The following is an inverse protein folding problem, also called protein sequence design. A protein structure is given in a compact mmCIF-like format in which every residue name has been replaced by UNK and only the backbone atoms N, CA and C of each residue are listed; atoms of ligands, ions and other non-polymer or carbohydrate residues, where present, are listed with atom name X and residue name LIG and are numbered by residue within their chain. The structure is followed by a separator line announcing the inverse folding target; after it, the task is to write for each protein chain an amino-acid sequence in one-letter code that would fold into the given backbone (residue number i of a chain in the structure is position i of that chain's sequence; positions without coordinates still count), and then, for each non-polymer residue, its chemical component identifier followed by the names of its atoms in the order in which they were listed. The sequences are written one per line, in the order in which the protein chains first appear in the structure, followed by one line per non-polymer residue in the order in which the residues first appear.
data_IF_746545201310
#
_entry.id   IF_746545201310
#
_cell.length_a   1.000
_cell.length_b   1.000
_cell.length_c   1.000
_cell.angle_alpha   90.00
_cell.angle_beta   90.00
_cell.angle_gamma   90.00
#
_symmetry.space_group_name_H-M   'P 1'
#
loop_
_entity.id
_entity.type
_entity.pdbx_description
1 polymer ?
#
# COMPACT_ATOMS: atom_id res chain seq x y z
N UNK A 1 13.08 16.22 -56.65
CA UNK A 1 12.74 14.26 -56.39
C UNK A 1 13.77 13.26 -55.96
N UNK A 2 14.96 13.55 -56.76
CA UNK A 2 16.08 12.88 -56.28
C UNK A 2 16.61 13.18 -54.58
N UNK A 3 16.86 14.21 -54.42
CA UNK A 3 17.66 14.63 -53.11
C UNK A 3 16.57 14.03 -52.11
N UNK A 4 15.03 14.32 -52.05
CA UNK A 4 13.90 14.18 -50.71
C UNK A 4 14.68 12.43 -50.74
N UNK A 5 14.92 11.69 -51.70
CA UNK A 5 15.19 9.92 -51.59
C UNK A 5 16.13 9.32 -51.01
N UNK A 6 17.46 10.71 -51.22
CA UNK A 6 18.93 10.38 -50.90
C UNK A 6 18.93 10.51 -49.15
N UNK A 7 17.41 11.51 -48.10
CA UNK A 7 17.39 11.85 -47.39
C UNK A 7 16.52 10.57 -46.22
N UNK A 8 15.41 10.36 -47.23
CA UNK A 8 15.00 8.92 -46.49
C UNK A 8 15.97 7.83 -46.57
N UNK A 9 16.38 7.23 -47.53
CA UNK A 9 17.41 6.22 -47.45
C UNK A 9 18.59 6.21 -46.54
N UNK A 10 19.19 7.50 -46.20
CA UNK A 10 20.15 7.74 -44.96
C UNK A 10 19.56 7.67 -43.75
N UNK A 11 18.38 8.13 -43.62
CA UNK A 11 17.52 7.93 -42.07
C UNK A 11 17.22 6.55 -41.85
N UNK A 12 16.84 6.23 -43.02
CA UNK A 12 16.24 4.74 -42.53
C UNK A 12 17.43 3.58 -42.31
N UNK A 13 19.12 4.10 -43.22
CA UNK A 13 20.13 3.37 -42.83
C UNK A 13 20.61 3.37 -41.32
N UNK A 14 20.88 4.91 -40.73
CA UNK A 14 21.04 4.99 -39.36
C UNK A 14 20.16 5.04 -38.78
N UNK A 15 18.67 4.35 -38.78
CA UNK A 15 17.96 3.60 -37.67
C UNK A 15 18.00 2.31 -37.56
N UNK A 16 18.49 1.48 -38.58
CA UNK A 16 18.79 0.21 -39.12
C UNK A 16 20.20 -0.09 -37.69
N UNK A 17 21.28 0.63 -38.11
CA UNK A 17 22.86 0.57 -37.42
C UNK A 17 22.19 0.78 -35.89
N UNK A 18 22.02 1.63 -35.59
CA UNK A 18 21.19 1.99 -34.11
C UNK A 18 20.30 0.95 -33.64
N UNK A 19 19.56 0.42 -34.43
CA UNK A 19 18.64 -1.11 -33.78
C UNK A 19 19.68 -1.93 -33.70
N UNK A 20 20.38 -2.44 -34.64
CA UNK A 20 21.52 -3.30 -34.52
C UNK A 20 22.10 -3.50 -33.25
N UNK A 21 23.05 -2.31 -32.96
CA UNK A 21 23.62 -1.70 -32.03
C UNK A 21 23.40 -1.84 -30.63
N UNK A 22 22.19 -2.03 -30.41
CA UNK A 22 21.52 -2.12 -29.73
C UNK A 22 20.96 -3.22 -29.03
N UNK A 23 20.45 -4.44 -30.17
CA UNK A 23 20.84 -5.37 -29.96
C UNK A 23 22.00 -6.16 -29.71
N UNK A 24 22.93 -5.93 -30.20
CA UNK A 24 24.44 -5.83 -29.80
C UNK A 24 24.91 -5.92 -28.38
N UNK A 25 24.18 -4.62 -27.99
CA UNK A 25 24.23 -4.33 -26.66
C UNK A 25 23.92 -5.04 -25.68
N UNK A 26 22.47 -5.44 -25.79
CA UNK A 26 21.72 -6.45 -25.05
C UNK A 26 22.43 -7.73 -25.27
N UNK A 27 22.60 -8.27 -25.72
CA UNK A 27 23.05 -9.55 -26.23
C UNK A 27 24.72 -9.88 -25.14
N UNK A 28 25.49 -8.83 -25.14
CA UNK A 28 26.42 -8.88 -24.60
C UNK A 28 26.06 -8.51 -22.89
N UNK A 29 25.08 -7.67 -22.57
CA UNK A 29 24.49 -7.62 -21.02
C UNK A 29 24.08 -9.27 -20.64
N UNK A 30 23.66 -9.89 -21.23
CA UNK A 30 22.89 -10.83 -20.86
C UNK A 30 23.96 -11.68 -20.94
N UNK A 31 25.06 -11.67 -21.65
CA UNK A 31 26.35 -12.47 -21.64
C UNK A 31 27.15 -12.68 -20.07
N UNK A 32 27.36 -10.88 -19.71
CA UNK A 32 28.00 -10.46 -18.38
C UNK A 32 27.04 -10.73 -17.50
N UNK A 33 26.28 -10.42 -16.82
CA UNK A 33 25.01 -10.23 -16.27
C UNK A 33 23.71 -11.39 -15.90
N UNK A 34 23.66 -12.65 -17.10
CA UNK A 34 22.64 -13.55 -16.82
C UNK A 34 21.48 -12.93 -18.00
N UNK A 35 20.77 -13.76 -18.40
CA UNK A 35 19.19 -13.87 -18.74
C UNK A 35 18.78 -13.02 -18.02
N UNK A 36 17.68 -12.11 -19.21
CA UNK A 36 16.71 -11.30 -18.44
C UNK A 36 17.40 -9.72 -17.14
N UNK A 37 18.60 -9.62 -17.15
CA UNK A 37 19.31 -8.70 -17.26
C UNK A 37 18.81 -7.15 -17.75
N UNK A 38 18.79 -7.56 -19.08
CA UNK A 38 17.91 -6.41 -19.39
C UNK A 38 16.95 -7.09 -20.54
N UNK A 39 15.67 -6.20 -20.66
CA UNK A 39 14.70 -6.45 -21.60
C UNK A 39 14.16 -5.25 -22.25
N UNK A 40 13.34 -5.16 -22.63
CA UNK A 40 12.47 -3.95 -23.94
C UNK A 40 11.37 -4.10 -22.84
N UNK A 41 10.61 -3.05 -22.01
CA UNK A 41 9.57 -3.04 -21.13
C UNK A 41 7.89 -3.59 -21.78
N UNK A 42 7.95 -3.23 -23.40
CA UNK A 42 7.10 -3.99 -24.37
C UNK A 42 7.19 -5.73 -24.41
N UNK A 43 8.42 -6.20 -24.13
CA UNK A 43 8.25 -7.25 -24.05
C UNK A 43 8.11 -8.43 -22.81
N UNK A 44 7.61 -7.30 -22.14
CA UNK A 44 6.48 -7.88 -20.29
C UNK A 44 5.33 -8.09 -21.11
N UNK A 45 4.68 -9.42 -20.99
CA UNK A 45 3.87 -10.05 -21.41
C UNK A 45 2.64 -9.61 -20.28
N UNK A 46 2.95 -9.97 -18.93
CA UNK A 46 2.21 -9.92 -17.96
C UNK A 46 2.41 -8.70 -16.96
N UNK A 47 2.03 -7.23 -17.41
CA UNK A 47 1.59 -6.33 -16.69
C UNK A 47 0.94 -6.39 -15.53
N UNK A 48 0.25 -7.51 -15.22
CA UNK A 48 -0.62 -7.67 -14.10
C UNK A 48 0.09 -7.90 -12.68
N UNK A 49 0.55 -6.78 -11.86
CA UNK A 49 0.79 -7.16 -10.73
C UNK A 49 0.37 -7.76 -9.94
N UNK A 50 0.59 -9.03 -9.25
CA UNK A 50 0.16 -9.68 -7.96
C UNK A 50 -0.05 -9.05 -6.75
N UNK A 51 -1.10 -9.19 -6.01
CA UNK A 51 -1.72 -8.24 -4.72
C UNK A 51 -2.12 -9.39 -3.81
N UNK A 52 -1.97 -9.11 -2.52
CA UNK A 52 -2.60 -9.44 -1.58
C UNK A 52 -3.44 -8.53 -1.08
N UNK A 53 -4.63 -9.17 -1.27
CA UNK A 53 -5.70 -8.33 -0.38
C UNK A 53 -6.04 -7.54 0.49
N UNK A 54 -6.23 -6.42 1.17
CA UNK A 54 -6.29 -5.75 2.29
C UNK A 54 -6.90 -5.96 3.48
N UNK A 55 -7.65 -6.67 2.85
CA UNK A 55 -9.17 -7.46 3.90
C UNK A 55 -10.53 -6.37 3.78
N UNK A 56 -9.85 -4.76 3.61
CA UNK A 56 -11.23 -3.79 3.00
C UNK A 56 -11.24 -3.55 1.40
N UNK A 57 -12.49 -3.98 0.45
CA UNK A 57 -12.60 -3.68 -0.46
C UNK A 57 -12.40 -2.33 -0.62
N UNK A 58 -12.83 -1.32 0.08
CA UNK A 58 -12.95 -0.15 -0.31
C UNK A 58 -11.32 0.59 -0.30
N UNK A 59 -10.36 0.29 0.17
CA UNK A 59 -9.01 0.24 0.37
C UNK A 59 -8.52 -0.61 -0.95
N UNK A 60 -8.65 -2.12 -1.13
CA UNK A 60 -8.55 -2.50 -2.43
C UNK A 60 -8.71 -1.86 -3.78
N UNK A 61 -9.79 -1.16 -3.70
CA UNK A 61 -10.33 -0.31 -4.85
C UNK A 61 -9.35 0.51 -4.98
N UNK A 62 -9.52 1.62 -3.67
CA UNK A 62 -8.50 3.02 -3.69
C UNK A 62 -7.30 2.45 -4.04
N UNK A 63 -6.09 1.75 -3.96
CA UNK A 63 -4.85 1.05 -4.17
C UNK A 63 -4.94 0.88 -5.40
N UNK A 64 -5.90 0.46 -6.39
CA UNK A 64 -6.34 0.79 -7.79
C UNK A 64 -5.97 -0.43 -8.88
N UNK A 65 -5.35 -1.38 -7.92
CA UNK A 65 -4.62 -2.77 -8.46
C UNK A 65 -5.16 -4.31 -7.45
N UNK A 66 -6.37 -4.05 -7.09
CA UNK A 66 -6.88 -4.86 -6.10
C UNK A 66 -6.65 -5.27 -4.79
N UNK A 67 -5.46 -4.89 -3.90
CA UNK A 67 -4.49 -4.93 -2.96
C UNK A 67 -3.58 -4.49 -2.50
N UNK A 68 -2.48 -4.72 -2.01
CA UNK A 68 -0.93 -4.56 -1.84
C UNK A 68 0.04 -5.20 -2.43
N UNK A 69 0.68 -4.66 -3.45
CA UNK A 69 1.75 -5.48 -4.37
C UNK A 69 2.95 -5.98 -3.71
N UNK A 70 2.67 -7.24 -4.17
CA UNK A 70 3.68 -8.88 -4.00
C UNK A 70 5.21 -7.50 -4.44
N UNK A 71 6.18 -8.13 -4.02
CA UNK A 71 7.69 -7.54 -3.89
C UNK A 71 7.91 -6.58 -3.86
N UNK A 72 7.06 -5.92 -2.91
CA UNK A 72 6.99 -3.98 -2.32
C UNK A 72 6.89 -4.17 -0.72
N UNK A 73 7.64 -2.71 -0.64
CA UNK A 73 7.55 -2.38 0.66
C UNK A 73 6.45 -1.19 0.49
N UNK A 74 5.61 -1.47 1.91
CA UNK A 74 4.57 -0.64 2.28
C UNK A 74 4.77 -0.28 3.26
N UNK A 75 4.43 1.07 3.41
CA UNK A 75 3.97 1.69 5.19
C UNK A 75 2.52 2.18 5.57
N UNK A 76 2.76 1.72 6.51
CA UNK A 76 0.97 1.95 7.20
C UNK A 76 1.68 3.24 8.20
N UNK A 77 1.00 4.08 8.66
CA UNK A 77 1.36 5.09 9.11
C UNK A 77 -0.33 5.61 9.68
N UNK A 78 0.22 6.53 10.87
CA UNK A 78 -0.83 7.10 11.61
C UNK A 78 -0.94 7.90 12.80
N UNK A 79 -1.98 7.94 13.62
CA UNK A 79 -1.99 8.44 14.91
C UNK A 79 -1.66 6.65 15.74
N UNK A 80 -1.63 7.04 17.40
CA UNK A 80 -2.44 5.95 18.00
C UNK A 80 -3.43 5.53 17.66
N UNK A 81 -4.19 4.17 17.98
CA UNK A 81 -5.14 3.73 18.13
C UNK A 81 -6.30 4.08 16.83
N UNK A 82 -5.25 4.08 15.90
CA UNK A 82 -6.10 4.40 14.30
C UNK A 82 -6.49 3.26 13.46
N UNK A 83 -5.87 1.82 13.97
CA UNK A 83 -6.34 0.62 13.25
C UNK A 83 -4.90 0.19 12.50
N UNK A 84 -4.07 0.79 12.43
CA UNK A 84 -3.03 0.33 11.58
C UNK A 84 -2.64 -1.43 11.78
N UNK A 85 -1.75 -1.83 13.06
CA UNK A 85 -1.88 -3.09 13.17
C UNK A 85 -3.14 -4.24 12.89
N UNK A 86 -4.54 -3.62 13.09
CA UNK A 86 -5.41 -3.96 13.15
C UNK A 86 -5.73 -4.07 11.09
N UNK A 87 -5.37 -2.98 10.39
CA UNK A 87 -5.32 -3.13 9.14
C UNK A 87 -4.25 -4.46 8.37
N UNK A 88 -2.52 -4.25 9.38
CA UNK A 88 -1.45 -5.57 9.09
C UNK A 88 -2.12 -6.66 9.16
N UNK A 89 -2.96 -6.96 10.50
CA UNK A 89 -3.12 -8.26 10.74
C UNK A 89 -4.61 -9.01 9.29
N UNK A 90 -5.19 -7.91 8.89
CA UNK A 90 -6.22 -8.31 8.55
C UNK A 90 -5.81 -8.61 7.00
N UNK A 91 -3.96 -8.21 6.19
CA UNK A 91 -3.57 -8.48 5.24
C UNK A 91 -2.93 -9.75 5.40
N UNK A 92 -2.11 -9.85 6.87
CA UNK A 92 -1.91 -11.53 7.43
C UNK A 92 -2.58 -12.28 6.71
N UNK A 93 -4.20 -12.25 7.26
CA UNK A 93 -5.41 -12.80 7.09
C UNK A 93 -5.71 -13.72 5.98
N UNK A 94 -5.42 -12.50 4.94
CA UNK A 94 -5.73 -12.29 3.67
C UNK A 94 -4.60 -13.57 2.86
N UNK A 95 -3.47 -12.62 3.22
CA UNK A 95 -2.32 -13.74 2.54
C UNK A 95 -2.63 -15.13 2.70
N UNK A 96 -2.52 -15.30 4.07
CA UNK A 96 -2.85 -16.95 4.87
C UNK A 96 -4.30 -17.79 4.18
N UNK A 97 -5.34 -17.15 3.49
CA UNK A 97 -6.37 -16.98 3.49
C UNK A 97 -5.75 -18.06 1.70
N UNK A 98 -4.83 -17.41 0.99
CA UNK A 98 -4.76 -17.72 -0.32
C UNK A 98 -3.36 -18.73 -0.17
N UNK A 99 -3.31 -18.88 1.11
CA UNK A 99 -2.12 -20.30 1.04
C UNK A 99 -0.51 -19.77 1.13
N UNK A 100 -0.39 -18.93 1.43
CA UNK A 100 0.07 -18.01 1.95
C UNK A 100 1.36 -18.05 3.14
N UNK A 101 2.37 -17.97 3.29
CA UNK A 101 3.29 -17.82 4.45
C UNK A 101 3.61 -16.89 5.31
N UNK A 102 3.48 -16.18 6.35
CA UNK A 102 3.66 -14.99 6.92
C UNK A 102 4.49 -15.32 8.22
N UNK A 103 5.07 -13.98 8.61
CA UNK A 103 5.57 -13.44 9.96
C UNK A 103 5.37 -12.31 10.35
N UNK A 104 5.83 -11.87 11.38
CA UNK A 104 5.24 -11.10 12.25
C UNK A 104 6.39 -10.06 12.82
N UNK A 105 7.67 -9.33 12.70
CA UNK A 105 7.97 -9.10 13.98
C UNK A 105 7.64 -7.96 14.82
N UNK A 106 7.45 -8.49 16.06
CA UNK A 106 6.85 -7.10 17.18
C UNK A 106 7.56 -6.73 17.90
N UNK A 107 8.75 -5.33 17.45
CA UNK A 107 9.31 -4.95 18.11
C UNK A 107 8.72 -4.09 19.01
N UNK A 108 7.54 -4.05 19.15
CA UNK A 108 6.57 -3.31 20.18
C UNK A 108 6.19 -4.48 21.55
N UNK A 109 6.11 -5.60 21.12
CA UNK A 109 5.74 -6.44 22.11
C UNK A 109 4.22 -6.67 22.79
N UNK A 110 3.38 -6.27 21.87
CA UNK A 110 1.96 -5.61 22.24
C UNK A 110 1.48 -6.64 21.00
N UNK A 111 1.60 -7.61 20.24
CA UNK A 111 0.93 -8.30 19.61
C UNK A 111 0.01 -9.41 20.80
N UNK A 112 -1.32 -9.41 20.73
CA UNK A 112 -2.53 -9.50 20.99
C UNK A 112 -2.78 -11.24 20.26
N UNK A 113 -2.31 -12.67 20.33
CA UNK A 113 -2.56 -13.64 19.47
C UNK A 113 -4.48 -13.81 19.45
N UNK A 114 -5.11 -13.30 20.87
CA UNK A 114 -6.57 -13.56 20.94
C UNK A 114 -7.54 -12.78 19.44
N UNK A 115 -6.81 -11.50 19.37
CA UNK A 115 -7.17 -10.85 18.92
C UNK A 115 -6.74 -10.67 17.32
N UNK A 116 -5.91 -11.25 16.85
CA UNK A 116 -5.33 -11.83 16.24
C UNK A 116 -5.72 -13.07 15.05
N UNK A 117 -6.70 -13.36 16.24
CA UNK A 117 -7.26 -14.77 16.10
C UNK A 117 -8.53 -14.67 15.35
N UNK A 118 -9.18 -13.37 15.84
CA UNK A 118 -10.64 -13.03 16.01
C UNK A 118 -10.43 -12.26 14.74
N UNK A 119 -9.55 -11.93 14.44
CA UNK A 119 -9.11 -11.01 12.98
C UNK A 119 -8.99 -12.05 11.38
N UNK A 120 -9.00 -13.23 12.06
CA UNK A 120 -8.93 -14.41 11.05
C UNK A 120 -7.76 -14.76 10.25
N UNK A 121 -6.42 -14.75 11.68
CA UNK A 121 -5.16 -14.52 11.35
C UNK A 121 -5.02 -16.37 12.47
N UNK A 122 -4.83 -17.15 11.22
CA UNK A 122 -4.44 -18.22 11.83
C UNK A 122 -2.52 -18.20 12.79
N UNK A 123 -3.00 -18.35 13.92
CA UNK A 123 -1.83 -17.86 15.13
C UNK A 123 -0.96 -19.33 14.70
N UNK A 124 -1.23 -20.31 14.60
CA UNK A 124 -0.21 -21.35 14.80
C UNK A 124 0.63 -21.69 13.34
N UNK A 125 0.16 -21.04 11.98
CA UNK A 125 0.91 -21.15 11.20
C UNK A 125 1.68 -19.96 11.06
N UNK A 126 1.54 -18.55 11.86
CA UNK A 126 2.06 -17.32 12.35
C UNK A 126 3.22 -17.40 12.43
N UNK A 127 4.63 -17.61 11.99
CA UNK A 127 6.07 -16.78 12.47
C UNK A 127 6.08 -15.55 13.10
N UNK A 128 6.42 -15.80 14.37
CA UNK A 128 6.46 -14.52 15.42
C UNK A 128 8.02 -14.39 16.15
N UNK A 129 8.41 -13.40 16.01
CA UNK A 129 9.73 -12.82 16.35
C UNK A 129 9.87 -11.36 17.30
N UNK A 130 9.82 -11.65 18.21
CA UNK A 130 10.31 -10.61 19.50
C UNK A 130 11.56 -10.13 19.42
N UNK A 131 12.22 -9.39 18.70
CA UNK A 131 13.65 -8.98 18.90
C UNK A 131 14.02 -8.00 19.77
N UNK A 132 14.77 -7.70 20.64
CA UNK A 132 15.20 -6.49 21.78
C UNK A 132 16.21 -5.36 21.07
N UNK A 133 16.35 -5.37 20.07
CA UNK A 133 17.28 -3.99 19.43
C UNK A 133 16.59 -4.16 17.87
N UNK A 134 16.40 -2.67 17.30
CA UNK A 134 16.52 -2.85 15.49
C UNK A 134 17.51 -3.57 14.94
N UNK A 135 18.50 -3.69 15.44
CA UNK A 135 19.43 -4.48 14.32
C UNK A 135 18.84 -5.59 14.21
N UNK A 136 18.59 -6.04 15.01
CA UNK A 136 18.07 -7.37 15.32
C UNK A 136 16.77 -7.65 14.70
N UNK A 137 15.39 -6.59 14.64
CA UNK A 137 14.25 -7.04 13.97
C UNK A 137 14.83 -6.85 12.53
N UNK A 138 15.57 -6.00 12.10
CA UNK A 138 15.72 -5.58 10.86
C UNK A 138 17.07 -6.85 9.82
N UNK A 139 17.45 -8.01 10.66
CA UNK A 139 18.88 -8.89 10.45
C UNK A 139 17.45 -10.08 10.39
N UNK A 140 16.71 -10.16 11.04
CA UNK A 140 15.45 -11.53 11.19
C UNK A 140 14.82 -11.11 9.76
N UNK A 141 14.21 -9.66 9.86
CA UNK A 141 13.15 -8.96 8.66
C UNK A 141 14.22 -9.89 7.16
N UNK A 142 15.31 -9.45 7.36
CA UNK A 142 16.10 -10.01 5.89
C UNK A 142 16.02 -11.39 5.61
N UNK A 143 16.39 -12.34 6.63
CA UNK A 143 16.92 -13.47 6.83
C UNK A 143 15.49 -14.23 6.41
N UNK A 144 14.09 -13.72 7.22
CA UNK A 144 12.86 -13.94 6.72
C UNK A 144 12.61 -14.35 5.01
N UNK A 145 13.10 -12.89 4.21
CA UNK A 145 12.59 -12.68 3.35
C UNK A 145 13.83 -13.05 1.97
N UNK A 146 14.61 -13.12 2.84
CA UNK A 146 15.71 -13.96 1.67
C UNK A 146 15.52 -15.62 1.96
N UNK A 147 14.39 -16.08 2.58
CA UNK A 147 14.43 -17.08 2.36
C UNK A 147 13.77 -18.02 1.01
N UNK A 148 12.91 -16.74 0.91
CA UNK A 148 11.97 -16.78 -0.76
C UNK A 148 10.30 -17.22 -0.32
N UNK A 149 10.48 -17.93 1.13
CA UNK A 149 9.27 -18.69 1.56
C UNK A 149 8.07 -17.81 1.95
N UNK A 150 8.44 -16.88 2.00
CA UNK A 150 7.40 -15.98 3.09
C UNK A 150 6.38 -14.92 2.30
N UNK A 151 5.47 -14.94 1.96
CA UNK A 151 4.75 -14.00 1.53
C UNK A 151 4.21 -12.58 1.60
N UNK A 152 4.16 -12.55 3.11
CA UNK A 152 4.34 -11.36 4.29
C UNK A 152 4.80 -11.21 5.35
N UNK A 153 5.40 -10.39 5.52
CA UNK A 153 6.42 -10.17 6.76
C UNK A 153 5.74 -8.60 7.03
N UNK A 154 5.14 -8.79 8.75
CA UNK A 154 4.98 -7.63 9.04
C UNK A 154 6.11 -7.19 10.02
N UNK A 155 6.47 -5.33 10.37
CA UNK A 155 7.27 -5.13 11.05
C UNK A 155 6.14 -4.63 12.08
N UNK A 156 6.23 -4.62 13.21
CA UNK A 156 5.70 -3.61 14.09
C UNK A 156 5.83 -3.05 15.23
N UNK A 157 6.70 -1.97 15.68
CA UNK A 157 6.53 -0.60 14.56
C UNK A 157 7.87 -0.39 14.48
N UNK A 158 8.18 0.57 13.11
CA UNK A 158 9.32 1.54 12.98
C UNK A 158 9.51 2.08 14.35
N UNK A 159 9.26 2.48 15.10
CA UNK A 159 8.99 3.80 16.10
C UNK A 159 9.89 2.81 17.34
N UNK A 160 9.83 1.68 17.35
CA UNK A 160 9.98 0.63 18.29
C UNK A 160 11.87 -0.23 18.19
N UNK A 161 12.22 0.11 16.79
CA UNK A 161 13.74 -0.39 16.04
C UNK A 161 15.04 0.25 17.14
N UNK A 162 14.78 0.35 18.43
CA UNK A 162 15.98 1.51 18.66
C UNK A 162 17.41 0.57 18.76
N UNK A 163 18.39 1.22 18.35
CA UNK A 163 19.60 0.99 18.10
C UNK A 163 19.87 0.42 19.09
N UNK A 164 20.86 0.02 19.01
CA UNK A 164 21.50 -1.56 20.13
C UNK A 164 22.41 -0.53 20.98
N UNK A 165 23.59 0.46 20.04
CA UNK A 165 24.01 1.51 21.01
C UNK A 165 23.35 1.97 21.81
N UNK A 166 21.92 2.65 21.75
CA UNK A 166 21.22 3.49 22.33
C UNK A 166 20.52 3.26 23.55
N UNK A 167 20.29 1.60 23.28
CA UNK A 167 19.60 0.61 24.58
C UNK A 167 21.20 0.40 25.28
N UNK A 168 22.29 0.33 25.28
CA UNK A 168 23.27 0.24 25.80
C UNK A 168 24.05 1.63 26.49
N UNK A 169 23.35 2.51 25.94
CA UNK A 169 24.08 3.56 26.50
C UNK A 169 23.40 4.31 27.86
N UNK A 170 24.29 4.81 28.23
CA UNK A 170 23.56 6.02 29.53
C UNK A 170 22.62 6.69 29.26
N UNK A 171 21.41 6.47 30.32
CA UNK A 171 20.36 7.42 30.24
C UNK A 171 21.28 8.96 29.70
N UNK A 172 19.75 9.71 29.02
CA UNK A 172 20.95 11.36 28.87
C UNK A 172 21.55 11.11 27.64
N UNK A 173 22.30 10.35 27.09
CA UNK A 173 23.08 10.39 26.13
C UNK A 173 22.45 10.62 24.39
N UNK A 174 22.75 11.40 23.85
CA UNK A 174 22.49 11.98 22.58
C UNK A 174 22.78 10.89 21.25
N UNK A 175 21.91 10.62 20.81
CA UNK A 175 22.24 9.48 19.28
C UNK A 175 21.12 9.89 18.13
N UNK A 176 21.66 11.29 18.10
CA UNK A 176 20.78 11.81 16.85
C UNK A 176 21.24 11.00 15.76
N UNK A 177 19.82 11.09 15.05
CA UNK A 177 20.20 9.75 13.50
C UNK A 177 20.68 8.65 13.28
N UNK A 178 21.25 7.93 14.76
CA UNK A 178 21.18 6.48 14.45
C UNK A 178 20.14 5.69 14.27
N UNK A 179 19.00 6.15 14.59
CA UNK A 179 17.72 5.06 13.73
C UNK A 179 17.34 5.27 12.81
N UNK A 180 17.89 6.97 11.85
CA UNK A 180 17.55 6.97 10.48
C UNK A 180 19.17 6.13 9.56
N UNK A 181 19.88 6.11 10.33
CA UNK A 181 20.85 5.41 9.37
C UNK A 181 20.75 4.15 9.29
N UNK A 182 20.25 3.51 10.62
CA UNK A 182 20.01 2.00 10.48
C UNK A 182 18.54 1.87 9.35
N UNK A 183 17.42 2.93 9.59
CA UNK A 183 16.58 2.75 8.68
C UNK A 183 17.27 2.57 7.20
N UNK A 184 17.89 3.51 6.93
CA UNK A 184 18.56 3.60 5.66
C UNK A 184 19.61 2.52 4.91
N UNK A 185 20.50 1.90 6.24
CA UNK A 185 21.28 0.55 5.70
C UNK A 185 20.39 -0.63 5.58
N UNK A 186 19.15 -0.85 6.16
CA UNK A 186 18.29 -1.92 5.70
C UNK A 186 17.44 -2.02 4.92
N UNK A 187 16.99 -1.05 4.70
CA UNK A 187 16.24 -0.67 3.14
C UNK A 187 17.11 -0.66 2.24
N UNK A 188 17.98 -0.65 2.08
CA UNK A 188 19.48 -0.52 0.95
C UNK A 188 19.08 -2.41 0.43
N UNK A 189 19.37 -2.70 1.59
CA UNK A 189 19.51 -4.38 1.55
C UNK A 189 17.98 -5.31 1.13
N UNK A 190 17.37 -4.48 1.45
CA UNK A 190 15.91 -5.34 1.74
C UNK A 190 15.51 -5.16 0.16
N UNK A 191 15.66 -4.08 0.23
CA UNK A 191 14.84 -3.68 -1.31
C UNK A 191 15.15 -4.70 -2.88
N UNK A 192 16.54 -4.76 -2.61
CA UNK A 192 16.62 -6.37 -3.57
C UNK A 192 16.31 -7.73 -3.57
N UNK A 193 16.69 -7.81 -2.06
CA UNK A 193 15.78 -9.02 -1.58
C UNK A 193 14.30 -8.78 -2.19
N UNK A 194 13.45 -8.65 -1.10
CA UNK A 194 11.90 -7.99 -1.63
C UNK A 194 11.18 -8.32 -3.11
N UNK A 195 12.15 -7.34 -3.61
CA UNK A 195 11.81 -7.62 -5.16
C UNK A 195 12.05 -8.85 -5.91
N UNK A 196 12.98 -9.52 -5.55
CA UNK A 196 12.72 -11.44 -6.26
C UNK A 196 12.59 -12.13 -5.46
N UNK A 197 11.81 -11.82 -4.33
CA UNK A 197 11.03 -13.31 -3.58
C UNK A 197 9.68 -12.90 -3.80
N UNK A 198 8.94 -11.63 -4.42
CA UNK A 198 7.91 -11.43 -3.86
C UNK A 198 7.13 -11.41 -3.16
N UNK A 199 7.66 -11.41 -1.78
CA UNK A 199 7.59 -11.12 -0.39
C UNK A 199 6.69 -9.37 -0.21
N UNK A 200 5.88 -9.53 0.25
CA UNK A 200 5.31 -7.94 0.68
C UNK A 200 6.33 -7.48 2.19
N UNK A 201 6.59 -6.69 2.15
CA UNK A 201 7.27 -5.93 3.93
C UNK A 201 6.13 -5.08 3.93
N UNK A 202 5.57 -5.22 5.28
CA UNK A 202 4.69 -3.99 5.52
C UNK A 202 5.45 -3.25 6.87
N UNK A 203 5.70 -2.35 6.61
CA UNK A 203 6.49 -1.15 8.05
C UNK A 203 5.13 -0.84 9.03
N UNK A 204 4.77 -0.88 9.72
CA UNK A 204 3.74 -0.40 10.58
C UNK A 204 4.98 0.89 11.43
N UNK A 205 4.59 2.43 11.15
CA UNK A 205 4.94 3.71 11.56
C UNK A 205 4.15 4.46 12.44
N UNK A 206 4.54 5.07 13.48
CA UNK A 206 4.15 6.41 14.19
C UNK A 206 4.52 7.97 13.25
N UNK A 207 3.52 8.37 13.96
CA UNK A 207 3.23 9.95 13.58
C UNK A 207 3.93 10.83 14.89
N UNK A 208 5.20 11.52 14.42
CA UNK A 208 5.34 12.54 16.18
C UNK A 208 5.85 14.20 14.99
N UNK A 209 5.00 15.18 16.27
CA UNK A 209 5.10 16.31 15.93
C UNK A 209 6.64 16.72 16.00
N UNK A 210 6.61 17.62 14.90
CA UNK A 210 8.51 18.32 14.76
C UNK A 210 8.35 19.65 15.71
N UNK A 211 8.99 20.16 16.91
CA UNK A 211 8.59 21.43 17.77
C UNK A 211 9.57 21.93 17.27
N UNK A 212 8.56 23.35 16.22
CA UNK A 212 9.05 24.41 16.01
C UNK A 212 8.57 24.54 14.63
N UNK A 213 7.63 24.10 14.08
CA UNK A 213 6.93 24.15 12.26
C UNK A 213 6.19 25.17 13.00
N UNK A 214 6.06 26.32 12.57
CA UNK A 214 4.97 27.59 12.52
C UNK A 214 4.09 27.04 10.97
N UNK A 215 4.86 27.20 10.05
CA UNK A 215 3.75 26.50 9.00
C UNK A 215 4.09 24.99 8.06
N UNK A 216 2.65 24.44 7.53
CA UNK A 216 2.75 23.71 7.09
C UNK A 216 2.49 22.51 7.98
N UNK A 217 2.57 20.75 7.75
CA UNK A 217 2.67 20.07 8.08
C UNK A 217 3.78 19.58 9.22
N UNK A 218 3.33 19.64 10.61
CA UNK A 218 4.41 19.04 11.42
C UNK A 218 4.87 17.55 11.78
N UNK A 219 3.26 16.83 11.47
CA UNK A 219 3.82 15.22 11.22
C UNK A 219 4.71 14.73 10.54
N UNK A 220 5.63 14.27 10.98
CA UNK A 220 6.37 13.54 10.65
C UNK A 220 6.48 11.61 11.02
N UNK A 221 6.69 10.79 10.01
CA UNK A 221 7.08 9.28 10.30
C UNK A 221 8.57 9.27 10.79
N UNK A 222 8.77 8.21 11.48
CA UNK A 222 10.20 7.61 12.72
C UNK A 222 10.51 7.26 11.27
N UNK A 223 12.42 6.63 12.22
CA UNK A 223 13.53 6.14 11.18
C UNK A 223 13.52 6.60 9.85
N UNK A 224 13.42 8.44 9.97
CA UNK A 224 13.96 8.92 9.04
C UNK A 224 13.24 9.41 7.68
N UNK A 225 14.00 9.60 6.31
CA UNK A 225 13.19 9.76 5.13
C UNK A 225 13.22 8.58 4.50
N UNK A 226 14.17 7.42 4.28
CA UNK A 226 14.59 6.48 3.98
C UNK A 226 13.26 5.71 3.24
N UNK A 227 12.50 5.42 4.28
CA UNK A 227 11.03 4.53 4.31
C UNK A 227 10.47 5.17 3.23
N UNK A 228 10.18 6.22 3.47
CA UNK A 228 9.38 7.59 2.27
C UNK A 228 10.13 7.01 0.82
N UNK A 229 11.01 6.83 0.58
CA UNK A 229 11.64 6.73 -0.24
C UNK A 229 11.88 5.11 -1.12
N UNK A 230 11.52 4.33 -0.76
CA UNK A 230 11.97 2.87 -0.47
C UNK A 230 10.27 2.29 -0.62
N UNK A 231 9.39 3.02 0.02
CA UNK A 231 7.80 2.27 -0.40
C UNK A 231 7.15 2.39 -1.39
N UNK A 232 6.56 1.82 -1.99
CA UNK A 232 6.00 1.62 -3.16
C UNK A 232 4.62 2.25 -2.77
N UNK A 233 4.04 1.98 -1.50
CA UNK A 233 2.65 2.24 -1.40
C UNK A 233 2.58 2.99 0.44
N UNK A 234 2.43 4.20 0.90
CA UNK A 234 2.05 4.47 1.58
C UNK A 234 0.70 4.92 2.01
N UNK A 235 0.27 4.69 3.23
CA UNK A 235 -1.36 4.75 3.56
C UNK A 235 -1.20 5.67 5.18
N UNK A 236 -1.75 6.12 5.24
CA UNK A 236 -1.86 7.18 6.28
C UNK A 236 -3.64 6.65 6.70
N UNK A 237 -3.48 6.00 7.93
CA UNK A 237 -4.89 5.95 8.73
C UNK A 237 -5.07 6.38 9.77
N UNK A 238 -6.37 6.76 9.80
CA UNK A 238 -6.92 7.65 10.69
C UNK A 238 -8.14 7.71 11.21
N UNK A 239 -8.07 7.26 12.76
CA UNK A 239 -10.06 7.28 13.02
C UNK A 239 -10.33 9.03 12.53
N UNK A 240 -11.89 8.62 12.07
CA UNK A 240 -12.79 9.65 12.10
C UNK A 240 -13.43 10.08 12.90
N UNK A 241 -14.36 8.72 13.33
CA UNK A 241 -15.66 9.07 14.50
C UNK A 241 -15.24 7.66 15.12
N UNK A 242 -15.44 7.76 16.41
CA UNK A 242 -16.10 6.58 17.36
C UNK A 242 -17.53 6.12 17.68
N UNK A 243 -18.10 5.05 16.91
CA UNK A 243 -19.26 4.00 16.49
C UNK A 243 -19.74 3.90 17.64
N UNK A 244 -20.90 4.09 18.35
CA UNK A 244 -21.72 3.85 19.56
C UNK A 244 -23.29 3.00 18.95
N UNK A 245 -23.02 1.36 19.95
CA UNK A 245 -25.09 1.13 19.78
C UNK A 245 -25.13 1.03 21.27
N UNK A 246 -26.59 1.29 21.66
CA UNK A 246 -27.07 1.13 23.00
C UNK A 246 -26.22 2.33 23.70
N UNK A 247 -25.66 3.08 23.74
CA UNK A 247 -24.29 3.83 24.42
C UNK A 247 -23.40 3.56 24.49
N UNK A 248 -23.03 2.09 24.56
CA UNK A 248 -21.38 1.40 24.26
C UNK A 248 -21.30 1.78 22.97
N UNK A 249 -19.51 1.65 23.75
CA UNK A 249 -18.51 1.78 22.33
C UNK A 249 -18.44 0.72 21.53
N UNK A 250 -18.53 0.59 19.83
CA UNK A 250 -18.62 -0.66 19.45
C UNK A 250 -17.73 -0.74 18.19
N UNK A 251 -16.97 -0.04 18.21
CA UNK A 251 -15.82 0.93 16.96
C UNK A 251 -15.73 1.46 16.70
N UNK A 252 -14.52 2.14 15.47
CA UNK A 252 -14.14 2.79 15.04
C UNK A 252 -14.75 2.95 13.04
N UNK A 253 -14.99 4.17 12.82
CA UNK A 253 -14.83 4.47 11.53
C UNK A 253 -13.46 5.34 10.96
N UNK A 254 -12.89 4.44 10.09
CA UNK A 254 -11.61 4.56 9.94
C UNK A 254 -11.20 5.33 8.18
N UNK A 255 -10.36 6.13 8.20
CA UNK A 255 -10.13 6.53 7.06
C UNK A 255 -8.26 6.44 6.60
N UNK A 256 -8.86 5.75 5.91
CA UNK A 256 -7.61 5.44 5.09
C UNK A 256 -6.64 6.62 3.65
N UNK A 257 -6.03 6.93 3.34
CA UNK A 257 -5.60 7.86 2.20
C UNK A 257 -4.47 7.43 2.02
N UNK A 258 -4.36 7.23 0.45
CA UNK A 258 -3.00 6.55 -0.06
C UNK A 258 -1.73 7.61 -0.03
N UNK A 259 -1.17 8.06 0.09
CA UNK A 259 -0.39 9.33 0.12
C UNK A 259 0.80 9.12 -1.16
N UNK A 260 1.49 8.00 -1.11
CA UNK A 260 1.83 7.58 -2.11
C UNK A 260 2.03 6.00 -3.00
N UNK A 261 2.16 6.19 -3.94
CA UNK A 261 1.28 4.82 -4.69
C UNK A 261 2.30 4.72 -6.45
N UNK A 262 2.95 3.57 -6.37
CA UNK A 262 3.98 3.55 -8.05
C UNK A 262 3.17 2.23 -8.24
N UNK A 263 1.68 1.82 -8.16
CA UNK A 263 1.45 1.08 -8.78
C UNK A 263 -0.05 1.51 -9.73
N UNK A 264 -0.45 2.99 -9.54
CA UNK A 264 -1.84 3.28 -9.58
C UNK A 264 -1.52 4.93 -9.00
N UNK A 265 -2.65 5.94 -9.51
CA UNK A 265 -2.56 6.82 -9.43
C UNK A 265 -3.16 7.26 -7.75
N UNK A 266 -2.38 8.13 -6.87
CA UNK A 266 -2.59 8.24 -5.67
C UNK A 266 -3.18 9.16 -5.16
N UNK A 267 -3.26 9.50 -3.58
CA UNK A 267 -4.20 10.76 -2.82
C UNK A 267 -5.69 9.92 -3.38
N UNK A 268 -6.20 8.64 -3.56
CA UNK A 268 -7.63 8.00 -3.23
C UNK A 268 -7.23 7.85 -1.72
N UNK A 269 -8.59 7.39 -1.19
CA UNK A 269 -9.01 7.74 0.30
C UNK A 269 -10.26 6.47 0.32
N UNK A 270 -10.36 5.77 1.11
CA UNK A 270 -10.98 4.58 1.77
C UNK A 270 -11.81 5.16 3.18
N UNK A 271 -12.75 4.34 3.67
CA UNK A 271 -13.54 4.88 4.80
C UNK A 271 -13.99 3.81 5.06
N UNK A 272 -13.99 2.80 5.75
CA UNK A 272 -14.46 1.60 6.88
C UNK A 272 -14.33 1.52 8.21
N UNK A 273 -15.45 0.55 8.37
CA UNK A 273 -15.50 0.86 10.29
C UNK A 273 -14.38 -0.62 10.27
N UNK A 274 -13.91 -0.37 11.65
CA UNK A 274 -13.42 -1.38 12.30
C UNK A 274 -14.31 -0.85 13.90
N UNK A 275 -14.94 -2.75 13.75
CA UNK A 275 -15.40 -3.43 15.09
C UNK A 275 -14.32 -3.65 16.45
N UNK A 276 -14.81 -3.49 17.10
CA UNK A 276 -14.00 -3.99 18.35
C UNK A 276 -13.82 -5.55 18.30
N UNK A 277 -12.93 -5.98 18.47
CA UNK A 277 -13.33 -7.50 19.08
C UNK A 277 -13.42 -8.81 17.16
N UNK A 278 -13.69 -7.88 16.12
CA UNK A 278 -14.00 -7.92 15.00
C UNK A 278 -13.39 -7.91 13.97
N UNK A 279 -13.05 -6.59 14.47
CA UNK A 279 -11.95 -5.95 13.01
C UNK A 279 -12.67 -5.49 11.22
N UNK A 280 -12.05 -5.36 10.47
CA UNK A 280 -12.91 -4.61 9.21
C UNK A 280 -14.40 -4.73 8.96
N UNK A 281 -15.07 -3.72 9.20
CA UNK A 281 -16.81 -4.35 8.59
C UNK A 281 -17.13 -4.99 7.46
N UNK A 282 -16.53 -5.91 6.77
CA UNK A 282 -16.56 -5.88 5.25
C UNK A 282 -18.12 -6.08 5.07
N UNK A 283 -19.12 -6.55 5.79
CA UNK A 283 -20.65 -6.21 5.31
C UNK A 283 -20.74 -4.88 5.16
N UNK A 284 -20.40 -4.11 6.50
CA UNK A 284 -20.62 -2.36 6.35
C UNK A 284 -20.41 -1.77 5.30
N UNK A 285 -18.91 -2.17 4.64
CA UNK A 285 -18.26 -1.65 3.04
C UNK A 285 -18.95 -1.84 2.08
N UNK A 286 -19.09 -2.88 2.20
CA UNK A 286 -20.11 -3.88 0.60
C UNK A 286 -20.98 -2.75 0.89
N UNK A 287 -22.05 -2.44 1.86
CA UNK A 287 -23.17 -1.75 1.71
C UNK A 287 -23.10 -0.50 1.61
N UNK A 288 -21.92 0.16 2.22
CA UNK A 288 -21.80 1.53 1.39
C UNK A 288 -21.12 1.69 0.12
N UNK A 289 -20.57 0.93 -0.21
CA UNK A 289 -19.73 0.68 -1.87
C UNK A 289 -21.16 0.69 -2.79
N UNK A 290 -21.96 -0.14 -2.08
CA UNK A 290 -23.16 -0.77 -3.22
C UNK A 290 -24.26 0.79 -2.82
N UNK A 291 -24.32 1.48 -2.27
CA UNK A 291 -24.91 2.96 -2.08
C UNK A 291 -24.52 3.60 -2.68
N UNK A 292 -23.25 3.93 -2.93
CA UNK A 292 -22.20 4.70 -3.91
C UNK A 292 -22.14 4.50 -5.30
N UNK A 293 -22.37 3.70 -5.44
CA UNK A 293 -22.36 2.41 -6.93
C UNK A 293 -23.83 2.39 -7.59
N UNK A 294 -25.01 3.51 -6.41
CA UNK A 294 -26.32 3.07 -7.18
C UNK A 294 -27.11 1.38 -7.35
N UNK A 295 -26.16 0.53 -6.98
CA UNK A 295 -26.44 -1.03 -6.73
C UNK A 295 -27.35 -1.17 -5.62
N UNK A 296 -27.66 -0.62 -4.45
CA UNK A 296 -28.44 -0.73 -3.41
C UNK A 296 -28.63 0.71 -3.71
N UNK A 297 -29.79 1.22 -3.24
CA UNK A 297 -30.99 1.85 -3.53
C UNK A 297 -31.03 2.46 -1.80
N UNK A 298 -30.68 3.42 -1.30
CA UNK A 298 -31.35 4.14 0.18
C UNK A 298 -32.12 4.96 -0.10
N UNK A 299 -33.05 4.79 0.65
CA UNK A 299 -34.65 5.60 0.74
C UNK A 299 -35.01 5.66 2.06
N UNK A 300 -34.34 7.60 2.27
CA UNK A 300 -34.95 7.53 4.06
C UNK A 300 -33.84 6.63 4.65
N UNK A 301 -34.68 5.93 5.95
CA UNK A 301 -34.05 4.62 6.39
C UNK A 301 -33.66 3.45 4.86
N UNK A 302 -34.60 3.44 4.18
CA UNK A 302 -34.65 1.57 4.16
C UNK A 302 -33.68 1.36 2.97
N UNK A 303 -32.74 0.14 2.85
CA UNK A 303 -31.73 -0.25 1.98
C UNK A 303 -32.45 -1.60 0.95
N UNK A 304 -32.31 -1.17 -0.21
CA UNK A 304 -33.23 -2.22 -1.19
C UNK A 304 -32.27 -2.35 -2.06
N UNK A 305 -32.16 -3.64 -2.78
CA UNK A 305 -31.45 -3.89 -4.08
C UNK A 305 -32.45 -4.36 -4.98
N UNK A 306 -33.33 -3.57 -5.83
CA UNK A 306 -34.05 -3.64 -6.88
C UNK A 306 -35.26 -4.09 -5.98
N UNK A 307 -36.01 -4.89 -6.49
CA UNK A 307 -37.56 -5.30 -6.04
C UNK A 307 -37.25 -5.76 -4.53
N UNK A 308 -35.96 -6.11 -3.56
CA UNK A 308 -35.74 -6.76 -2.86
C UNK A 308 -35.85 -5.30 -1.61
N UNK A 309 -35.87 -5.86 -0.63
CA UNK A 309 -36.07 -5.45 0.84
C UNK A 309 -34.90 -5.56 1.36
N UNK A 310 -34.01 -5.18 1.67
CA UNK A 310 -32.52 -5.40 2.28
C UNK A 310 -32.79 -5.26 4.23
N UNK A 311 -33.82 -3.56 4.39
CA UNK A 311 -33.72 -3.59 5.80
C UNK A 311 -33.92 -2.55 5.94
N UNK A 312 -34.34 -2.09 7.17
CA UNK A 312 -34.71 -0.51 7.80
C UNK A 312 -33.53 -0.55 8.38
N UNK A 313 -32.64 0.44 8.60
CA UNK A 313 -31.67 0.80 9.38
C UNK A 313 -30.28 -0.07 8.13
N UNK A 314 -29.03 0.74 8.90
CA UNK A 314 -27.90 0.29 8.59
C UNK A 314 -27.72 -1.35 8.88
N UNK A 315 -27.57 -1.77 9.79
CA UNK A 315 -28.05 -2.77 10.87
C UNK A 315 -28.13 -4.00 10.28
N UNK A 316 -29.79 -3.44 10.35
CA UNK A 316 -30.61 -5.02 9.97
C UNK A 316 -30.37 -5.27 8.06
N UNK A 317 -29.79 -3.76 7.31
CA UNK A 317 -29.10 -4.35 5.95
C UNK A 317 -27.79 -5.11 6.11
N UNK A 318 -27.25 -4.80 6.97
CA UNK A 318 -25.68 -5.74 7.36
C UNK A 318 -26.11 -7.28 7.42
N UNK A 319 -27.24 -7.32 8.44
CA UNK A 319 -27.90 -8.84 9.06
C UNK A 319 -28.24 -9.42 7.66
N UNK A 320 -29.26 -8.51 7.12
CA UNK A 320 -29.61 -9.72 5.99
C UNK A 320 -28.70 -9.96 4.41
N UNK A 321 -27.76 -9.20 4.22
CA UNK A 321 -26.23 -9.89 4.04
C UNK A 321 -25.86 -10.64 4.34
N UNK A 322 -25.33 -10.64 5.72
CA UNK A 322 -24.92 -11.99 6.72
C UNK A 322 -25.44 -13.14 6.76
N UNK A 323 -26.66 -13.27 6.63
CA UNK A 323 -27.90 -14.53 6.71
C UNK A 323 -28.40 -14.90 4.98
N UNK A 324 -27.46 -14.03 4.07
CA UNK A 324 -27.70 -14.04 2.72
C UNK A 324 -26.33 -14.21 2.15
N UNK A 325 -25.44 -14.89 1.92
CA UNK A 325 -23.86 -14.46 1.92
C UNK A 325 -24.01 -14.68 0.33
N UNK A 326 -24.46 -15.70 -0.44
CA UNK A 326 -24.48 -15.63 -1.87
C UNK A 326 -25.26 -14.19 -2.08
N UNK A 327 -26.44 -13.70 -1.70
CA UNK A 327 -26.39 -11.81 -2.28
C UNK A 327 -24.81 -10.85 -1.89
N UNK A 328 -24.28 -11.06 -0.98
CA UNK A 328 -22.93 -10.24 -0.45
C UNK A 328 -22.03 -10.57 -1.46
N UNK A 329 -21.90 -11.69 -1.73
CA UNK A 329 -20.64 -12.09 -2.86
C UNK A 329 -21.17 -11.56 -4.77
N UNK A 330 -22.39 -11.79 -4.48
CA UNK A 330 -22.55 -11.22 -5.93
C UNK A 330 -22.31 -9.90 -5.57
N UNK A 331 -22.59 -9.32 -5.33
CA UNK A 331 -22.99 -7.86 -4.76
C UNK A 331 -21.38 -7.32 -4.38
N UNK A 332 -20.54 -7.64 -3.81
CA UNK A 332 -19.00 -7.76 -4.32
C UNK A 332 -18.44 -7.54 -5.22
N UNK A 333 -19.30 -8.93 -5.64
CA UNK A 333 -18.34 -9.36 -7.44
C UNK A 333 -18.68 -8.07 -8.30
N UNK A 334 -20.04 -7.19 -8.69
CA UNK A 334 -20.56 -6.29 -9.18
C UNK A 334 -19.77 -4.99 -8.52
N UNK A 335 -19.69 -5.00 -6.92
CA UNK A 335 -18.63 -3.87 -7.03
C UNK A 335 -17.57 -3.61 -7.68
N UNK A 336 -16.89 -5.02 -7.38
CA UNK A 336 -15.54 -4.73 -8.21
C UNK A 336 -15.67 -4.52 -9.61
N UNK A 337 -16.20 -5.13 -10.50
CA UNK A 337 -16.83 -4.92 -12.12
C UNK A 337 -17.01 -3.58 -12.55
N UNK A 338 -17.68 -3.34 -11.89
CA UNK A 338 -18.28 -1.63 -12.29
C UNK A 338 -17.27 -0.76 -11.55
N UNK A 339 -16.73 -0.92 -10.46
CA UNK A 339 -15.32 -0.18 -10.06
C UNK A 339 -14.29 0.22 -11.06
N UNK A 340 -14.10 -0.66 -11.45
CA UNK A 340 -12.88 -1.05 -12.35
C UNK A 340 -13.24 -0.44 -13.85
N UNK A 341 -14.74 -0.34 -13.91
CA UNK A 341 -15.39 0.51 -15.45
C UNK A 341 -15.48 2.27 -15.24
N UNK A 342 -15.49 2.46 -13.62
CA UNK A 342 -15.53 3.92 -13.36
C UNK A 342 -14.35 4.34 -13.87
N UNK A 343 -13.24 3.68 -13.25
CA UNK A 343 -11.81 4.02 -13.23
C UNK A 343 -10.93 3.98 -14.60
N UNK A 344 -11.34 2.89 -15.18
CA UNK A 344 -10.90 3.04 -16.92
C UNK A 344 -11.35 4.65 -17.54
N UNK A 345 -12.71 5.26 -16.99
CA UNK A 345 -13.61 6.28 -17.43
C UNK A 345 -12.94 7.17 -17.28
N UNK A 346 -12.62 7.44 -15.78
CA UNK A 346 -11.60 8.54 -15.46
C UNK A 346 -10.46 9.00 -15.85
N UNK A 347 -8.98 7.97 -15.87
CA UNK A 347 -8.47 7.85 -16.45
C UNK A 347 -8.39 8.02 -18.03
N UNK A 348 -9.70 8.21 -18.57
CA UNK A 348 -9.48 8.39 -20.00
C UNK A 348 -10.08 9.79 -20.00
N UNK A 349 -10.69 10.69 -19.21
CA UNK A 349 -11.27 11.81 -18.91
C UNK A 349 -10.08 12.66 -18.26
N UNK A 350 -9.18 11.87 -17.50
CA UNK A 350 -8.01 12.86 -16.78
C UNK A 350 -6.97 12.31 -18.09
N UNK A 351 -6.73 11.71 -19.28
CA UNK A 351 -6.03 11.69 -20.29
C UNK A 351 -5.91 12.50 -20.83
N UNK A 352 -7.54 12.89 -21.53
CA UNK A 352 -8.15 13.89 -22.36
C UNK A 352 -7.79 15.37 -21.71
N UNK A 353 -7.61 15.57 -20.25
CA UNK A 353 -7.59 16.99 -19.77
C UNK A 353 -6.03 16.80 -19.51
N UNK A 354 -5.34 16.35 -19.57
CA UNK A 354 -3.80 16.62 -19.69
C UNK A 354 -3.32 16.61 -21.01
N UNK A 355 -3.99 16.47 -21.68
CA UNK A 355 -3.48 16.63 -23.52
C UNK A 355 -4.18 17.86 -23.86
N UNK A 356 -4.47 18.94 -23.57
CA UNK A 356 -5.05 20.11 -23.71
C UNK A 356 -3.74 20.85 -22.69
N UNK A 357 -2.24 20.86 -23.63
CA UNK A 357 -1.04 21.29 -23.50
C UNK A 357 -1.25 22.57 -22.58
N UNK A 358 -1.14 23.10 -21.42
CA UNK A 358 -0.39 24.23 -20.91
C UNK A 358 0.25 25.03 -21.57
N UNK A 359 0.35 25.64 -22.58
CA UNK A 359 1.30 26.85 -22.97
C UNK A 359 2.07 27.47 -21.67
N UNK A 360 2.98 26.70 -21.52
CA UNK A 360 3.81 27.76 -20.55
C UNK A 360 5.10 27.83 -21.09
N UNK A 361 4.95 29.79 -21.86
CA UNK A 361 5.98 30.37 -21.76
C UNK A 361 6.75 30.34 -20.80
N UNK A 362 8.25 30.19 -21.67
CA UNK A 362 9.46 30.45 -21.19
C UNK A 362 10.06 31.36 -19.98
N UNK A 363 9.04 32.37 -20.22
CA UNK A 363 9.44 33.87 -19.44
C UNK A 363 9.03 33.38 -17.79
N UNK A 364 8.53 31.82 -17.15
CA UNK A 364 8.29 31.82 -15.71
C UNK A 364 9.43 32.01 -15.11
N UNK A 365 10.96 31.84 -15.53
CA UNK A 365 11.95 30.92 -15.06
C UNK A 365 13.06 32.49 -15.13
N UNK A 366 12.75 33.38 -13.93
CA UNK A 366 13.72 34.26 -13.74
C UNK A 366 14.48 33.77 -12.49
N UNK A 367 15.55 33.37 -12.67
CA UNK A 367 16.39 32.67 -11.47
C UNK A 367 16.93 34.12 -10.90
N UNK A 368 16.35 34.82 -9.57
CA UNK A 368 16.55 35.48 -8.84
C UNK A 368 18.19 34.84 -7.96
N UNK A 369 19.05 35.47 -8.79
CA UNK A 369 20.38 35.40 -8.05
C UNK A 369 20.42 36.47 -7.32
N UNK A 370 20.95 36.51 -6.36
CA UNK A 370 21.74 37.38 -4.81
C UNK A 370 21.46 36.61 -3.85
N UNK A 371 22.27 36.66 -3.07
CA UNK A 371 24.05 37.38 -2.58
C UNK A 371 23.57 37.90 -1.03
N UNK A 372 24.73 37.06 -0.57
CA UNK A 372 25.62 37.27 0.44
C UNK A 372 24.87 36.24 1.78
#
# INVERSE_FOLDING_TARGET
MAEKDKKLTKTATVASDKKEAIQTAMKNIEKMYGKGSIMRLGDQTNLNVEVIPTGSLALDLALGIGGVPKGRIIEIYGPESSGKTTLALHIVAQAQKAGGEVAFVDAEHALDPTYARALGVNIDEMLISQPDTGEQALEITEALVRSGALDVVVVDSVAALVPRAEIEGEMGDSYVGLHARLMSQALRKLAGAINKTNCVVVFINQLREKVGVMYGNPEVTTGGRALKFYASVRIDVRRVETLKAGGELIGNRTKAKIVKNKMAPPFREAEFDIMYGEGISRLGELLDLAVKLDLVQKSGSWFSMGETRLGQGRDAAKQYLKDNPEVADNLEAAIRRDFFKLMSSQSQVAAKAAGRAVDVSAEDFDDGEDGV
#
